data_IF_372082445843
#
_entry.id   IF_372082445843
#
_cell.length_a   1.000
_cell.length_b   1.000
_cell.length_c   1.000
_cell.angle_alpha   90.00
_cell.angle_beta   90.00
_cell.angle_gamma   90.00
#
_symmetry.space_group_name_H-M   'P 1'
#
loop_
_entity.id
_entity.type
_entity.pdbx_description
1 polymer ?
#
# COMPACT_ATOMS: atom_id res chain seq x y z
N UNK A 1 -53.86 -20.54 -31.09
CA UNK A 1 -53.41 -20.74 -29.40
C UNK A 1 -52.87 -20.12 -28.36
N UNK A 2 -53.36 -19.18 -27.69
CA UNK A 2 -52.76 -18.38 -26.95
C UNK A 2 -52.52 -18.80 -25.29
N UNK A 3 -51.10 -19.26 -25.03
CA UNK A 3 -50.60 -19.31 -24.14
C UNK A 3 -50.92 -18.28 -22.97
N UNK A 4 -51.81 -18.66 -21.77
CA UNK A 4 -51.64 -17.94 -20.64
C UNK A 4 -50.63 -17.85 -19.17
N UNK A 5 -49.73 -17.10 -19.40
CA UNK A 5 -49.10 -17.00 -18.21
C UNK A 5 -49.71 -17.11 -17.03
N UNK A 6 -49.31 -17.65 -16.37
CA UNK A 6 -49.97 -17.63 -15.09
C UNK A 6 -49.19 -16.85 -14.16
N UNK A 7 -50.18 -16.29 -12.76
CA UNK A 7 -49.50 -15.60 -11.53
C UNK A 7 -48.62 -16.01 -11.01
N UNK A 8 -48.15 -17.16 -10.86
CA UNK A 8 -46.77 -18.07 -10.46
C UNK A 8 -45.51 -18.20 -11.30
N UNK A 9 -45.93 -18.38 -12.71
CA UNK A 9 -45.16 -17.57 -13.55
C UNK A 9 -44.68 -16.52 -13.36
N UNK A 10 -45.32 -15.27 -13.44
CA UNK A 10 -45.14 -14.59 -13.27
C UNK A 10 -44.14 -13.43 -12.54
N UNK A 11 -44.46 -14.11 -11.42
CA UNK A 11 -44.01 -13.99 -9.51
C UNK A 11 -42.70 -14.48 -9.86
N UNK A 12 -42.33 -16.08 -10.38
CA UNK A 12 -41.14 -16.78 -10.54
C UNK A 12 -40.50 -16.01 -11.17
N UNK A 13 -41.18 -15.45 -12.29
CA UNK A 13 -40.09 -14.42 -13.63
C UNK A 13 -39.50 -12.86 -12.67
N UNK A 14 -40.39 -12.79 -12.46
CA UNK A 14 -39.89 -11.85 -11.64
C UNK A 14 -38.84 -11.68 -10.01
N UNK A 15 -38.70 -12.74 -9.73
CA UNK A 15 -38.02 -12.73 -8.48
C UNK A 15 -36.64 -13.38 -9.22
N UNK A 16 -36.46 -14.29 -9.75
CA UNK A 16 -35.44 -14.09 -10.89
C UNK A 16 -34.59 -13.09 -11.34
N UNK A 17 -35.32 -12.44 -12.20
CA UNK A 17 -34.64 -11.13 -12.30
C UNK A 17 -34.37 -9.83 -11.28
N UNK A 18 -35.31 -9.70 -10.21
CA UNK A 18 -34.32 -9.16 -9.16
C UNK A 18 -33.52 -9.60 -8.70
N UNK A 19 -33.15 -10.86 -8.67
CA UNK A 19 -31.93 -11.38 -8.00
C UNK A 19 -30.89 -11.18 -9.02
N UNK A 20 -31.08 -11.47 -9.73
CA UNK A 20 -29.91 -11.00 -10.93
C UNK A 20 -28.75 -9.64 -11.24
N UNK A 21 -30.02 -8.93 -11.09
CA UNK A 21 -29.74 -7.39 -11.31
C UNK A 21 -28.82 -7.17 -10.17
N UNK A 22 -29.62 -7.54 -8.47
CA UNK A 22 -28.81 -7.13 -7.11
C UNK A 22 -27.63 -7.65 -7.39
N UNK A 23 -27.65 -9.01 -8.03
CA UNK A 23 -26.05 -9.92 -7.55
C UNK A 23 -25.06 -8.75 -9.11
N UNK A 24 -25.24 -8.57 -10.27
CA UNK A 24 -24.94 -7.63 -10.95
C UNK A 24 -23.92 -6.36 -10.32
N UNK A 25 -24.93 -5.60 -9.81
CA UNK A 25 -24.88 -4.11 -8.89
C UNK A 25 -23.54 -4.29 -7.82
N UNK A 26 -23.77 -5.73 -6.73
CA UNK A 26 -23.14 -6.14 -5.59
C UNK A 26 -21.57 -6.13 -6.64
N UNK A 27 -21.27 -6.82 -7.40
CA UNK A 27 -20.55 -7.04 -8.44
C UNK A 27 -19.44 -5.64 -8.40
N UNK A 28 -20.15 -4.69 -8.99
CA UNK A 28 -19.48 -3.89 -9.85
C UNK A 28 -19.18 -2.38 -9.03
N UNK A 29 -19.67 -2.51 -7.99
CA UNK A 29 -19.47 -1.72 -6.23
C UNK A 29 -18.00 -1.77 -5.85
N UNK A 30 -17.62 -3.52 -6.17
CA UNK A 30 -16.38 -3.97 -6.08
C UNK A 30 -14.75 -3.69 -7.25
N UNK A 31 -15.60 -3.30 -7.69
CA UNK A 31 -14.67 -2.82 -9.33
C UNK A 31 -14.30 -1.56 -9.84
N UNK A 32 -14.89 -0.46 -9.35
CA UNK A 32 -14.39 1.18 -9.18
C UNK A 32 -12.83 1.35 -8.61
N UNK A 33 -12.00 0.99 -9.64
CA UNK A 33 -10.73 2.15 -8.94
C UNK A 33 -11.29 3.47 -8.23
N UNK A 34 -10.40 3.84 -6.97
CA UNK A 34 -10.33 5.02 -6.43
C UNK A 34 -10.50 5.64 -7.32
N UNK A 35 -11.29 6.88 -7.33
CA UNK A 35 -11.90 7.77 -8.58
C UNK A 35 -10.23 8.68 -8.49
N UNK A 36 -9.64 9.09 -9.41
CA UNK A 36 -8.24 9.92 -9.70
C UNK A 36 -9.44 11.04 -9.53
N UNK A 37 -9.05 11.84 -8.74
CA UNK A 37 -9.22 13.23 -8.60
C UNK A 37 -8.98 13.92 -9.10
N UNK A 38 -9.29 14.73 -9.74
CA UNK A 38 -9.20 15.89 -11.29
C UNK A 38 -7.85 16.48 -10.88
N UNK A 39 -7.30 16.11 -9.74
CA UNK A 39 -5.87 17.02 -8.99
C UNK A 39 -4.29 16.86 -10.21
N UNK A 40 -4.02 18.39 -10.30
CA UNK A 40 -2.43 17.62 -11.31
C UNK A 40 -1.41 16.80 -10.79
N UNK A 41 -1.64 17.01 -9.31
CA UNK A 41 -0.83 16.32 -8.77
C UNK A 41 -1.54 14.67 -7.66
N UNK A 42 -0.41 14.18 -7.35
CA UNK A 42 -0.90 12.61 -5.97
C UNK A 42 -0.41 13.63 -4.53
N UNK A 43 -0.81 12.72 -3.99
CA UNK A 43 -0.59 13.46 -2.46
C UNK A 43 -0.11 11.82 -1.80
N UNK A 44 0.80 11.67 -1.44
CA UNK A 44 2.03 10.86 -0.78
C UNK A 44 2.12 10.84 0.98
N UNK A 45 1.60 10.22 1.92
CA UNK A 45 1.98 10.26 3.16
C UNK A 45 3.44 9.77 3.41
N UNK A 46 4.31 10.53 4.05
CA UNK A 46 5.10 10.19 4.57
C UNK A 46 4.90 9.52 6.11
N UNK A 47 5.33 8.15 6.15
CA UNK A 47 4.41 7.80 7.30
C UNK A 47 5.31 7.93 8.81
N UNK A 48 6.43 9.05 8.69
CA UNK A 48 6.69 9.82 9.77
C UNK A 48 5.79 10.23 10.47
N UNK A 49 4.70 11.00 10.09
CA UNK A 49 3.61 11.96 10.38
C UNK A 49 2.73 11.22 11.39
N UNK A 50 2.72 10.10 11.40
CA UNK A 50 1.73 8.78 12.05
C UNK A 50 2.85 8.01 12.82
N UNK A 51 4.04 8.04 12.75
CA UNK A 51 5.15 6.74 13.22
C UNK A 51 4.97 6.74 14.81
N UNK A 52 4.85 7.47 15.22
CA UNK A 52 5.10 7.54 16.54
C UNK A 52 3.72 6.82 17.40
N UNK A 53 2.34 6.57 16.68
CA UNK A 53 1.37 6.05 17.36
C UNK A 53 1.88 4.39 16.99
N UNK A 54 2.93 3.97 16.86
CA UNK A 54 3.26 2.68 16.48
C UNK A 54 2.48 1.32 16.09
N UNK A 55 1.46 1.90 14.80
CA UNK A 55 0.37 1.25 14.88
C UNK A 55 0.73 0.07 13.50
N UNK A 56 2.06 0.20 13.37
CA UNK A 56 2.96 -0.60 11.97
C UNK A 56 2.48 -0.55 10.76
N UNK A 57 2.99 -0.75 9.85
CA UNK A 57 2.83 -0.87 8.50
C UNK A 57 1.42 -1.27 7.75
N UNK A 58 1.03 -2.21 8.43
CA UNK A 58 -0.40 -2.46 7.87
C UNK A 58 -1.31 -1.46 8.22
N UNK A 59 -1.64 -1.37 9.23
CA UNK A 59 -2.12 -0.07 9.97
C UNK A 59 -2.12 1.41 9.48
N UNK A 60 -0.68 1.75 9.07
CA UNK A 60 -0.19 3.17 8.46
C UNK A 60 -0.84 3.25 7.02
N UNK A 61 -1.23 1.56 5.82
CA UNK A 61 -1.46 1.55 4.98
C UNK A 61 -3.04 1.97 4.89
N UNK A 62 -3.75 1.07 5.84
CA UNK A 62 -5.30 1.58 6.28
C UNK A 62 -5.53 2.98 6.20
N UNK A 63 -4.45 4.28 7.41
CA UNK A 63 -4.89 4.79 8.22
C UNK A 63 -4.50 6.08 6.56
N UNK A 64 -3.84 5.82 5.95
CA UNK A 64 -3.40 6.34 4.26
C UNK A 64 -4.63 6.52 3.39
N UNK A 65 -5.29 4.98 2.90
CA UNK A 65 -5.91 4.71 2.21
C UNK A 65 -7.41 5.76 2.63
N UNK A 66 -7.79 5.45 4.01
CA UNK A 66 -9.12 5.91 4.79
C UNK A 66 -8.83 7.78 4.77
N UNK A 67 -8.01 8.41 4.92
CA UNK A 67 -7.63 9.33 4.46
C UNK A 67 -7.39 10.23 2.77
N UNK A 68 -7.48 9.86 2.03
CA UNK A 68 -7.75 9.66 0.78
C UNK A 68 -6.10 10.19 0.16
N UNK A 69 -5.09 9.57 0.76
CA UNK A 69 -3.61 9.77 -0.24
C UNK A 69 -3.80 8.46 -1.70
N UNK A 70 -3.22 8.94 -2.23
CA UNK A 70 -3.12 8.41 -3.02
C UNK A 70 -1.56 7.48 -3.12
N UNK A 71 -0.57 7.46 -2.23
CA UNK A 71 0.63 6.85 -2.25
C UNK A 71 0.95 7.13 -0.53
N UNK A 72 1.91 6.06 -0.26
CA UNK A 72 2.87 6.28 1.07
C UNK A 72 4.32 6.54 0.40
N UNK A 73 4.95 6.83 2.00
CA UNK A 73 6.71 6.85 1.48
C UNK A 73 6.58 5.97 3.27
N UNK A 74 6.93 4.76 3.30
CA UNK A 74 6.90 4.45 4.58
C UNK A 74 8.60 4.56 4.53
N UNK A 75 8.81 4.00 6.58
CA UNK A 75 9.65 3.90 6.86
C UNK A 75 10.05 2.51 7.33
N UNK A 76 12.12 2.21 6.46
CA UNK A 76 12.05 0.79 6.55
C UNK A 76 12.22 0.53 7.63
N UNK A 77 12.37 1.32 8.67
CA UNK A 77 12.43 0.48 10.07
C UNK A 77 10.76 -0.59 10.44
N UNK A 78 10.07 0.69 9.71
CA UNK A 78 8.77 -0.15 10.31
C UNK A 78 8.43 -1.48 9.34
N UNK A 79 9.17 -1.84 8.11
CA UNK A 79 8.96 -2.84 7.10
C UNK A 79 9.89 -3.61 8.38
N UNK A 80 11.07 -3.44 8.31
CA UNK A 80 11.59 -4.32 9.13
C UNK A 80 11.53 -5.19 10.27
N UNK A 81 10.27 -4.27 10.73
CA UNK A 81 10.31 -5.11 12.21
C UNK A 81 8.45 -5.94 11.88
N UNK A 82 8.34 -5.38 10.65
CA UNK A 82 6.99 -6.40 10.36
C UNK A 82 7.45 -7.37 9.37
N UNK A 83 8.71 -7.30 9.22
CA UNK A 83 9.19 -8.78 8.48
C UNK A 83 9.56 -9.53 9.55
N UNK A 84 10.21 -8.93 10.53
CA UNK A 84 10.76 -9.70 11.42
C UNK A 84 9.70 -10.40 12.89
N UNK A 85 8.23 -9.42 12.44
CA UNK A 85 7.07 -9.62 13.18
C UNK A 85 6.16 -10.70 12.26
N UNK A 86 7.31 -11.34 11.38
CA UNK A 86 6.71 -12.70 10.63
C UNK A 86 6.12 -12.39 9.22
N UNK A 87 5.88 -11.11 8.95
CA UNK A 87 4.98 -10.41 8.25
C UNK A 87 5.75 -10.99 6.31
N UNK A 88 4.64 -10.80 5.81
CA UNK A 88 5.10 -11.52 4.03
C UNK A 88 5.55 -9.62 3.25
N UNK A 89 6.24 -9.45 3.06
CA UNK A 89 6.36 -8.47 1.90
C UNK A 89 5.80 -8.71 0.60
N UNK A 90 5.39 -9.85 0.48
CA UNK A 90 4.43 -9.81 -1.39
C UNK A 90 2.95 -9.79 -0.62
N UNK A 91 2.56 -10.10 0.72
CA UNK A 91 1.00 -9.81 1.35
C UNK A 91 1.24 -8.43 1.01
N UNK A 92 2.11 -7.77 2.22
CA UNK A 92 1.68 -6.17 2.31
C UNK A 92 2.14 -5.34 0.68
N UNK A 93 2.62 -5.77 -0.60
CA UNK A 93 2.54 -5.51 -1.34
C UNK A 93 1.47 -5.40 -2.12
N UNK A 94 0.84 -6.65 -2.04
CA UNK A 94 -0.78 -6.92 -2.46
C UNK A 94 -1.80 -5.94 -1.80
N UNK A 95 -1.78 -5.86 -0.50
CA UNK A 95 -2.64 -5.12 0.72
C UNK A 95 -2.19 -3.58 0.28
N UNK A 96 -1.12 -3.08 -0.46
CA UNK A 96 -0.94 -1.70 -0.68
C UNK A 96 -1.95 -1.18 -1.69
N UNK A 97 -1.61 -2.52 -2.62
CA UNK A 97 -2.21 -2.09 -4.54
C UNK A 97 -4.02 -2.56 -4.14
N UNK A 98 -4.33 -3.57 -3.34
CA UNK A 98 -5.91 -3.56 -3.42
C UNK A 98 -6.28 -2.65 -1.88
N UNK A 99 -5.70 -1.69 -1.70
CA UNK A 99 -5.66 0.13 -1.19
C UNK A 99 -5.74 0.70 -1.68
N UNK A 100 -5.50 0.72 -3.37
CA UNK A 100 -5.64 2.06 -4.11
C UNK A 100 -4.60 2.98 -3.89
N UNK A 101 -3.17 2.38 -3.01
CA UNK A 101 -2.24 3.11 -2.97
C UNK A 101 -1.18 2.54 -3.75
N UNK A 102 -0.28 3.32 -4.03
CA UNK A 102 1.27 3.20 -5.01
C UNK A 102 2.34 3.39 -3.29
N UNK A 103 3.43 3.06 -3.71
CA UNK A 103 4.79 2.97 -2.49
C UNK A 103 5.94 3.80 -3.83
N UNK A 104 5.92 5.20 -3.55
CA UNK A 104 6.36 6.59 -4.64
C UNK A 104 8.08 6.31 -3.90
N UNK A 105 8.12 6.06 -2.67
CA UNK A 105 9.45 6.35 -1.79
C UNK A 105 9.61 5.56 -0.76
N UNK A 106 10.71 5.55 -0.10
CA UNK A 106 10.76 4.66 1.47
C UNK A 106 11.84 5.30 2.21
N UNK A 107 11.96 6.20 3.27
CA UNK A 107 12.94 6.52 3.88
C UNK A 107 13.93 5.64 4.83
N UNK A 108 15.10 5.29 4.48
CA UNK A 108 16.50 4.43 4.34
C UNK A 108 17.22 4.93 5.18
N UNK A 109 18.08 5.09 6.02
CA UNK A 109 18.62 5.27 7.22
C UNK A 109 20.45 4.63 7.19
N UNK A 110 20.67 4.10 5.84
CA UNK A 110 22.32 3.14 5.41
C UNK A 110 23.12 4.18 5.54
N UNK A 111 24.16 3.95 5.86
CA UNK A 111 25.05 4.97 5.81
C UNK A 111 25.84 5.29 4.60
N UNK A 112 25.43 5.94 4.03
CA UNK A 112 25.87 6.07 2.61
C UNK A 112 26.70 6.79 2.29
N UNK A 113 27.77 7.45 3.13
CA UNK A 113 28.73 8.75 2.19
C UNK A 113 29.26 8.88 3.98
N UNK A 114 29.32 8.02 4.43
CA UNK A 114 30.81 8.44 5.63
C UNK A 114 31.92 8.36 5.15
N UNK A 115 33.17 8.92 6.03
CA UNK A 115 34.69 8.80 5.55
C UNK A 115 35.42 7.63 6.89
N UNK A 116 34.58 6.50 6.69
CA UNK A 116 35.04 5.29 7.05
C UNK A 116 34.55 4.31 6.12
N UNK A 117 35.75 3.45 5.79
CA UNK A 117 35.57 2.25 4.57
C UNK A 117 34.68 1.39 4.84
N UNK A 118 35.07 0.95 6.10
CA UNK A 118 34.27 -0.43 6.06
C UNK A 118 32.58 -0.29 6.45
N UNK A 119 32.77 1.09 7.64
CA UNK A 119 30.97 1.62 7.84
C UNK A 119 30.63 1.78 6.21
N UNK A 120 31.00 2.56 5.37
CA UNK A 120 30.13 2.82 4.11
C UNK A 120 29.99 1.77 3.36
N UNK A 121 31.37 0.67 2.98
CA UNK A 121 31.05 -0.45 2.85
C UNK A 121 29.28 -1.33 3.42
N UNK A 122 29.40 -1.50 4.29
CA UNK A 122 27.97 -2.11 4.71
C UNK A 122 26.72 -1.20 4.56
N UNK A 123 26.97 -0.01 4.95
CA UNK A 123 25.83 0.87 4.44
C UNK A 123 25.54 0.98 2.92
N UNK A 124 26.24 0.75 2.09
CA UNK A 124 25.99 0.24 0.51
C UNK A 124 25.12 -1.48 0.86
N UNK A 125 25.60 -2.31 1.80
CA UNK A 125 24.83 -3.44 1.78
C UNK A 125 23.75 -3.23 2.18
N UNK A 126 23.16 -2.55 3.08
CA UNK A 126 21.99 -2.32 3.80
C UNK A 126 21.24 -1.56 3.09
N UNK A 127 21.90 -0.67 2.08
CA UNK A 127 21.21 0.11 0.86
C UNK A 127 20.55 -0.99 -0.09
N UNK A 128 21.33 -1.56 -0.78
CA UNK A 128 20.65 -2.60 -1.29
C UNK A 128 19.85 -3.46 -0.82
N UNK A 129 19.80 -4.09 0.56
CA UNK A 129 18.66 -4.54 1.20
C UNK A 129 17.30 -4.07 1.29
N UNK A 130 17.18 -2.54 1.17
CA UNK A 130 16.88 -1.79 1.60
C UNK A 130 15.88 -1.81 -0.07
N UNK A 131 16.49 -1.21 -0.80
CA UNK A 131 16.01 -1.53 -2.09
C UNK A 131 14.97 -2.67 -2.87
N UNK A 132 15.49 -3.88 -2.41
CA UNK A 132 15.34 -5.33 -2.77
C UNK A 132 14.02 -5.07 -1.62
N UNK A 133 13.98 -4.89 -0.14
CA UNK A 133 12.61 -4.93 0.68
C UNK A 133 11.80 -4.00 -0.15
N UNK A 134 11.87 -2.99 -0.45
CA UNK A 134 11.16 -1.77 -1.30
C UNK A 134 10.24 -2.16 -2.53
N UNK A 135 11.49 -2.84 -3.30
CA UNK A 135 10.75 -3.65 -4.68
C UNK A 135 9.48 -4.37 -4.57
N UNK A 136 9.74 -5.33 -3.62
CA UNK A 136 8.28 -6.24 -3.26
C UNK A 136 7.33 -6.06 -2.87
N UNK A 137 7.52 -4.95 -2.08
CA UNK A 137 5.97 -3.93 -1.97
C UNK A 137 5.52 -3.10 -2.91
N UNK A 138 6.53 -2.82 -4.45
CA UNK A 138 6.53 -2.00 -4.94
C UNK A 138 6.66 -0.97 -5.19
N UNK A 139 7.12 -0.45 -4.62
CA UNK A 139 8.09 0.89 -3.75
C UNK A 139 8.95 1.25 -5.52
N UNK A 140 9.70 2.72 -5.88
CA UNK A 140 9.90 2.76 -6.74
C UNK A 140 11.39 3.81 -6.07
N UNK A 141 11.06 4.27 -5.67
CA UNK A 141 12.31 5.15 -4.69
C UNK A 141 12.88 4.65 -3.24
N UNK A 142 14.50 5.30 -2.96
CA UNK A 142 14.69 5.55 -1.69
C UNK A 142 15.18 6.81 -1.64
N UNK A 143 15.11 7.55 -0.31
CA UNK A 143 15.28 8.37 0.01
C UNK A 143 16.56 8.43 1.41
N UNK A 144 17.55 9.48 0.71
CA UNK A 144 18.82 8.84 1.79
C UNK A 144 18.88 10.18 2.59
N UNK A 145 18.60 10.05 3.79
CA UNK A 145 18.10 11.55 4.50
C UNK A 145 20.06 11.79 4.97
N UNK A 146 20.39 12.75 5.22
CA UNK A 146 21.97 13.02 5.32
C UNK A 146 22.03 12.83 6.94
N UNK A 147 21.26 11.94 8.18
CA UNK A 147 21.81 11.24 9.26
C UNK A 147 22.80 9.73 8.68
N UNK A 148 22.80 10.21 7.55
CA UNK A 148 23.29 8.18 7.10
C UNK A 148 25.05 9.07 6.39
N UNK A 149 24.60 10.44 6.48
CA UNK A 149 26.20 11.16 5.88
C UNK A 149 27.09 11.43 7.47
N UNK A 150 26.50 10.81 8.60
CA UNK A 150 27.11 10.86 9.73
C UNK A 150 27.52 9.89 10.48
N UNK A 151 29.07 10.12 11.05
CA UNK A 151 29.38 8.87 11.55
C UNK A 151 28.97 8.56 12.85
N UNK A 152 27.73 9.16 13.24
CA UNK A 152 26.71 8.68 14.34
C UNK A 152 25.42 7.97 13.65
N UNK A 153 24.77 6.80 14.45
CA UNK A 153 23.95 5.62 14.17
C UNK A 153 22.60 6.47 13.39
N UNK A 154 22.10 6.72 13.16
CA UNK A 154 20.60 7.38 12.63
C UNK A 154 19.87 6.47 14.13
N UNK A 155 18.43 7.95 14.57
CA UNK A 155 17.42 6.87 15.38
C UNK A 155 16.73 6.03 14.87
#
# INVERSE_FOLDING_TARGET
MHSRLTRRELLASTGVACGVAAASHLANAATEPPQSSNRPFRFSLNTSTIREQKVGIVREVEIAAQAGYDAIEPWMGTLDDYVKGGGSLKDLGKRIQDSGLTVESAIGFAQWIVNDDDARQKGLEQAKRDMDTLLQIGGKRIAAPPVGAHDKPGP
#
